data_IF_833974587649
#
_entry.id   IF_833974587649
#
_cell.length_a   1.000
_cell.length_b   1.000
_cell.length_c   1.000
_cell.angle_alpha   90.00
_cell.angle_beta   90.00
_cell.angle_gamma   90.00
#
_symmetry.space_group_name_H-M   'P 1'
#
loop_
_entity.id
_entity.type
_entity.pdbx_description
1 polymer ?
#
# COMPACT_ATOMS: atom_id res chain seq x y z
N UNK A 1 25.52 13.32 -2.18
CA UNK A 1 25.84 14.60 -2.39
C UNK A 1 24.71 15.96 -2.80
N UNK A 2 23.29 14.90 -2.97
CA UNK A 2 22.52 15.44 -3.33
C UNK A 2 20.93 15.63 -2.44
N UNK A 3 21.45 15.27 -1.26
CA UNK A 3 20.92 15.03 -0.10
C UNK A 3 20.73 15.93 1.24
N UNK A 4 22.75 16.78 0.97
CA UNK A 4 22.60 17.63 2.51
C UNK A 4 22.30 19.02 1.76
N UNK A 5 21.87 19.33 0.65
CA UNK A 5 21.41 21.04 0.10
C UNK A 5 20.16 21.37 0.29
N UNK A 6 19.24 20.49 1.08
CA UNK A 6 17.59 21.19 1.21
C UNK A 6 17.66 21.38 2.94
N UNK A 7 18.25 21.02 3.73
CA UNK A 7 18.06 20.42 5.37
C UNK A 7 18.16 22.01 6.06
N UNK A 8 18.56 23.08 5.39
CA UNK A 8 18.91 24.03 5.82
C UNK A 8 17.94 25.36 5.56
N UNK A 9 16.46 24.84 5.72
CA UNK A 9 15.28 25.52 6.19
C UNK A 9 14.94 25.34 7.15
N UNK A 10 14.75 26.40 8.10
CA UNK A 10 13.81 25.91 9.40
C UNK A 10 12.66 25.35 8.96
N UNK A 11 12.10 24.31 9.08
CA UNK A 11 10.85 24.21 8.57
C UNK A 11 10.08 24.04 9.90
N UNK A 12 9.74 25.38 10.57
CA UNK A 12 8.91 26.30 10.86
C UNK A 12 7.63 25.08 11.19
N UNK A 13 7.52 24.01 11.73
CA UNK A 13 6.44 22.83 11.93
C UNK A 13 5.42 23.95 12.31
N UNK A 14 4.66 24.77 11.14
CA UNK A 14 3.23 25.20 11.49
C UNK A 14 2.42 24.14 11.98
N UNK A 15 1.90 24.15 13.14
CA UNK A 15 0.84 23.84 13.90
C UNK A 15 -0.37 22.97 12.23
N UNK A 16 0.14 22.07 11.83
CA UNK A 16 -1.03 21.33 10.96
C UNK A 16 -2.28 21.08 11.93
N UNK A 17 -2.97 21.72 11.13
CA UNK A 17 -4.55 21.44 12.37
C UNK A 17 -5.31 20.00 11.16
N UNK A 18 -4.76 18.55 11.62
CA UNK A 18 -4.68 17.25 11.24
C UNK A 18 -6.49 17.42 11.73
N UNK A 19 -7.35 17.40 11.34
CA UNK A 19 -8.93 16.84 11.51
C UNK A 19 -9.63 15.60 11.82
N UNK A 20 -9.86 15.37 12.14
CA UNK A 20 -10.65 13.83 12.56
C UNK A 20 -10.94 13.18 11.23
N UNK A 21 -10.78 12.20 11.27
CA UNK A 21 -10.78 10.78 10.10
C UNK A 21 -11.91 10.79 10.74
N UNK A 22 -13.20 11.28 9.43
CA UNK A 22 -15.23 10.83 9.56
C UNK A 22 -15.30 10.37 8.29
N UNK A 23 -16.07 9.56 8.29
CA UNK A 23 -16.40 8.72 7.44
C UNK A 23 -15.88 6.94 6.90
N UNK A 24 -16.03 6.81 5.87
CA UNK A 24 -15.68 5.65 5.22
C UNK A 24 -14.26 5.68 5.13
N UNK A 25 -13.93 4.81 5.24
CA UNK A 25 -11.83 4.35 4.30
C UNK A 25 -11.86 3.61 3.45
N UNK A 26 -11.83 3.55 2.28
CA UNK A 26 -11.79 2.58 1.63
C UNK A 26 -10.23 2.22 1.31
N UNK A 27 -9.92 0.76 1.53
CA UNK A 27 -8.42 0.48 0.99
C UNK A 27 -8.81 -0.33 0.36
N UNK A 28 -7.83 -0.23 -1.15
CA UNK A 28 -7.90 -1.09 -2.11
C UNK A 28 -6.59 -1.37 -2.26
N UNK A 29 -6.36 -3.40 -2.46
CA UNK A 29 -5.24 -3.60 -2.50
C UNK A 29 -5.04 -3.84 -3.49
N UNK A 30 -3.59 -4.07 -4.27
CA UNK A 30 -3.65 -4.63 -5.55
C UNK A 30 -2.47 -5.93 -5.02
N UNK A 31 -3.36 -6.62 -5.12
CA UNK A 31 -2.73 -8.73 -5.02
C UNK A 31 -3.80 -8.65 -4.06
N UNK A 32 -4.70 -9.80 -3.87
CA UNK A 32 -5.46 -10.41 -2.89
C UNK A 32 -4.56 -11.97 -2.71
N UNK A 33 -3.44 -11.97 -1.99
CA UNK A 33 -2.65 -12.96 -1.88
C UNK A 33 -2.26 -12.97 -0.27
N UNK A 34 -1.53 -13.96 -0.04
CA UNK A 34 -1.36 -14.37 1.32
C UNK A 34 -1.35 -13.09 2.49
N UNK A 35 -0.51 -12.07 1.78
CA UNK A 35 -0.27 -10.72 2.79
C UNK A 35 -1.99 -10.30 2.80
N UNK A 36 -2.47 -9.64 2.04
CA UNK A 36 -3.67 -8.98 1.89
C UNK A 36 -4.72 -9.64 2.45
N UNK A 37 -5.13 -10.73 2.33
CA UNK A 37 -6.00 -11.87 3.17
C UNK A 37 -6.23 -12.07 4.57
N UNK A 38 -4.41 -11.92 4.98
CA UNK A 38 -4.24 -12.16 5.91
C UNK A 38 -4.66 -10.93 6.93
N UNK A 39 -4.06 -9.82 6.40
CA UNK A 39 -4.27 -8.52 6.59
C UNK A 39 -5.74 -8.35 7.46
N UNK A 40 -6.16 -8.66 6.21
CA UNK A 40 -8.16 -8.08 5.99
C UNK A 40 -9.02 -9.13 6.94
N UNK A 41 -8.04 -10.45 7.40
CA UNK A 41 -8.62 -11.33 7.97
C UNK A 41 -8.20 -10.61 9.79
N UNK A 42 -7.49 -10.24 10.14
CA UNK A 42 -6.95 -9.65 11.45
C UNK A 42 -7.58 -8.26 11.23
N UNK A 43 -8.20 -7.25 10.64
CA UNK A 43 -8.85 -6.66 10.99
C UNK A 43 -10.25 -6.82 11.19
N UNK A 44 -10.93 -7.63 10.39
CA UNK A 44 -11.95 -8.22 10.60
C UNK A 44 -12.33 -9.05 11.96
N UNK A 45 -11.49 -9.71 12.64
CA UNK A 45 -11.23 -10.73 13.39
C UNK A 45 -11.39 -9.51 14.69
N UNK A 46 -10.48 -8.54 14.43
CA UNK A 46 -10.53 -7.44 15.62
C UNK A 46 -11.98 -6.57 15.66
N UNK A 47 -12.43 -6.24 14.46
CA UNK A 47 -13.94 -5.72 14.47
C UNK A 47 -15.22 -6.59 15.66
N UNK A 48 -14.69 -7.90 15.91
CA UNK A 48 -15.69 -8.71 16.18
C UNK A 48 -15.15 -9.16 17.78
N UNK A 49 -14.29 -8.41 18.23
CA UNK A 49 -12.96 -8.49 19.09
C UNK A 49 -12.60 -10.00 19.53
N UNK A 50 -12.44 -10.83 18.70
CA UNK A 50 -11.93 -12.33 18.47
C UNK A 50 -10.53 -12.26 18.61
N UNK A 51 -9.81 -11.10 17.88
CA UNK A 51 -8.57 -11.08 17.92
C UNK A 51 -8.20 -9.24 18.59
N UNK A 52 -6.38 -9.45 19.08
CA UNK A 52 -6.08 -8.14 19.23
C UNK A 52 -5.54 -7.87 18.05
N UNK A 53 -5.34 -6.40 17.46
CA UNK A 53 -4.57 -5.69 16.81
C UNK A 53 -2.95 -5.74 16.83
N UNK A 54 -2.19 -6.62 17.60
CA UNK A 54 -0.78 -6.88 18.44
C UNK A 54 -0.14 -6.63 17.49
N UNK A 55 -0.56 -6.55 15.57
CA UNK A 55 0.98 -6.16 14.92
C UNK A 55 0.58 -4.89 14.64
N UNK A 56 -0.46 -3.90 14.87
CA UNK A 56 -0.52 -3.05 14.29
C UNK A 56 -0.30 -1.79 15.96
N UNK A 57 1.10 -1.33 15.92
CA UNK A 57 1.32 -0.06 16.67
C UNK A 57 0.67 0.94 16.88
N UNK A 58 -0.30 1.31 16.09
CA UNK A 58 -0.90 2.59 16.07
C UNK A 58 -2.43 2.34 16.62
N UNK A 59 -2.67 0.64 16.58
CA UNK A 59 -3.90 0.31 17.48
C UNK A 59 -3.46 -0.02 18.71
N UNK A 60 -2.30 -0.98 18.59
CA UNK A 60 -2.46 -1.61 20.03
C UNK A 60 -1.05 -0.87 21.40
N UNK A 61 -0.72 -0.08 20.29
CA UNK A 61 0.84 0.58 21.53
C UNK A 61 0.30 1.80 22.32
N UNK A 62 0.97 2.63 23.25
CA UNK A 62 1.14 3.13 23.33
C UNK A 62 2.17 4.94 23.31
N UNK A 63 1.98 5.30 23.35
CA UNK A 63 3.01 6.66 23.13
C UNK A 63 3.43 7.00 24.49
N UNK A 64 5.00 7.38 25.05
CA UNK A 64 4.67 8.18 26.18
C UNK A 64 5.34 10.08 25.47
N UNK A 65 3.89 10.48 26.16
CA UNK A 65 3.84 11.73 25.91
C UNK A 65 4.32 12.81 27.27
N UNK A 66 5.19 13.61 27.30
CA UNK A 66 5.60 14.31 28.34
C UNK A 66 6.95 14.21 29.23
N UNK A 67 7.40 14.60 30.12
CA UNK A 67 8.77 14.36 30.93
C UNK A 67 8.45 14.49 31.97
N UNK A 68 9.38 14.13 33.17
CA UNK A 68 9.07 13.67 34.07
C UNK A 68 7.94 13.35 35.34
N UNK A 69 7.46 14.07 36.22
CA UNK A 69 5.66 13.67 36.54
C UNK A 69 4.60 13.87 35.75
N UNK A 70 5.24 15.02 34.25
CA UNK A 70 3.99 15.27 33.31
C UNK A 70 4.20 13.63 32.57
N UNK A 71 4.33 12.64 32.82
CA UNK A 71 4.77 11.99 31.77
C UNK A 71 3.14 10.92 31.66
N UNK A 72 2.78 10.16 30.00
CA UNK A 72 1.43 9.97 30.22
C UNK A 72 1.58 8.92 28.82
N UNK A 73 1.09 8.33 29.02
CA UNK A 73 1.01 6.80 27.75
C UNK A 73 -0.44 6.92 27.38
N UNK A 74 -0.31 7.45 26.59
CA UNK A 74 -1.69 7.40 25.21
C UNK A 74 -1.70 6.66 24.18
N UNK A 75 -2.71 6.01 23.64
CA UNK A 75 -2.75 5.75 22.67
C UNK A 75 -2.70 6.49 21.30
N UNK A 76 -2.16 5.99 20.06
CA UNK A 76 -1.84 6.83 19.29
C UNK A 76 -2.98 7.75 18.65
N UNK A 77 -4.40 6.92 18.54
CA UNK A 77 -5.28 7.53 18.23
C UNK A 77 -5.94 8.91 19.11
N UNK A 78 -5.40 8.28 20.21
CA UNK A 78 -5.84 9.73 21.25
C UNK A 78 -5.07 10.86 20.93
N UNK A 79 -3.74 11.33 20.21
CA UNK A 79 -2.78 11.50 19.75
C UNK A 79 -2.89 12.27 18.13
N UNK A 80 -3.40 11.42 17.12
CA UNK A 80 -3.80 11.57 16.00
C UNK A 80 -4.90 11.34 15.26
N UNK A 81 -5.75 11.84 15.00
CA UNK A 81 -6.59 11.37 14.44
C UNK A 81 -6.43 10.21 13.37
N UNK A 82 -6.86 8.93 13.75
CA UNK A 82 -6.80 7.43 13.04
C UNK A 82 -7.89 7.03 12.51
N UNK A 83 -8.16 6.61 11.34
CA UNK A 83 -9.30 5.94 10.79
C UNK A 83 -10.15 4.61 12.06
N UNK A 84 -11.08 4.93 12.15
CA UNK A 84 -11.87 3.64 12.98
C UNK A 84 -11.49 2.18 12.10
N UNK A 85 -11.01 1.22 13.03
CA UNK A 85 -11.21 -0.32 12.36
C UNK A 85 -12.95 -0.44 11.62
N UNK A 86 -13.89 -0.34 11.97
CA UNK A 86 -14.82 -0.30 11.72
C UNK A 86 -15.69 0.23 10.48
N UNK A 87 -14.76 1.60 9.87
CA UNK A 87 -15.06 2.53 9.03
C UNK A 87 -14.55 1.96 7.81
N UNK A 88 -13.96 1.20 8.25
CA UNK A 88 -12.52 0.19 6.58
C UNK A 88 -13.49 -0.17 5.95
N UNK A 89 -13.51 -0.17 4.53
CA UNK A 89 -14.04 -0.70 3.48
C UNK A 89 -12.83 -1.55 2.86
N UNK A 90 -13.28 -2.91 2.37
CA UNK A 90 -11.68 -3.86 1.74
C UNK A 90 -12.35 -3.81 0.31
N UNK A 91 -11.51 -3.56 -0.56
CA UNK A 91 -11.47 -4.04 -2.10
C UNK A 91 -10.16 -4.27 -2.26
N UNK A 92 -10.03 -4.91 -4.00
CA UNK A 92 -8.69 -5.54 -4.47
C UNK A 92 -8.78 -5.53 -6.19
N UNK A 93 -7.89 -5.82 -6.39
CA UNK A 93 -7.75 -6.27 -7.92
C UNK A 93 -6.72 -7.66 -7.72
N UNK A 94 -6.88 -8.77 -8.34
CA UNK A 94 -6.19 -9.78 -8.61
C UNK A 94 -6.07 -10.55 -10.14
N UNK A 95 -5.06 -11.07 -10.04
CA UNK A 95 -5.17 -12.19 -11.56
C UNK A 95 -6.04 -13.04 -11.45
N UNK A 96 -6.10 -13.30 -10.33
CA UNK A 96 -7.47 -14.96 -9.62
C UNK A 96 -8.78 -14.34 -9.37
N UNK A 97 -9.57 -14.67 -9.75
CA UNK A 97 -11.04 -14.36 -9.69
C UNK A 97 -11.47 -15.06 -8.03
N UNK A 98 -10.35 -15.47 -7.63
CA UNK A 98 -11.03 -15.85 -5.52
C UNK A 98 -11.52 -14.78 -5.13
N UNK A 99 -12.10 -15.35 -4.18
CA UNK A 99 -12.60 -13.94 -2.59
C UNK A 99 -11.09 -13.74 -2.07
N UNK A 100 -11.74 -13.48 -1.08
CA UNK A 100 -10.73 -13.02 0.15
C UNK A 100 -10.65 -14.02 1.16
N UNK A 101 -11.83 -15.09 0.96
CA UNK A 101 -12.40 -16.09 1.91
C UNK A 101 -11.08 -17.25 1.01
N UNK A 102 -11.60 -17.82 0.29
CA UNK A 102 -11.11 -18.23 -0.89
C UNK A 102 -8.91 -18.22 -0.58
N UNK A 103 -8.84 -17.13 -0.68
CA UNK A 103 -7.43 -16.74 -0.73
C UNK A 103 -6.60 -16.62 0.56
N UNK A 104 -7.35 -16.66 1.54
CA UNK A 104 -7.35 -16.96 2.88
C UNK A 104 -6.58 -18.53 2.82
N UNK A 105 -7.94 -19.39 2.64
CA UNK A 105 -7.54 -20.70 2.60
C UNK A 105 -6.50 -21.51 1.83
N UNK A 106 -6.42 -20.53 0.85
CA UNK A 106 -5.43 -21.28 -0.46
C UNK A 106 -3.80 -20.51 -0.38
N UNK A 107 -3.74 -19.70 1.09
CA UNK A 107 -2.67 -19.11 1.27
C UNK A 107 -1.79 -19.72 2.55
N UNK A 108 -2.70 -20.56 3.08
CA UNK A 108 -2.13 -21.35 4.11
C UNK A 108 -1.20 -20.84 5.13
N UNK A 109 -1.67 -19.85 5.38
CA UNK A 109 -0.80 -18.60 6.63
C UNK A 109 -2.02 -18.84 7.73
N UNK A 110 -2.80 -18.82 7.44
CA UNK A 110 -4.11 -18.80 8.44
C UNK A 110 -4.27 -20.34 8.55
N UNK A 111 -4.93 -20.69 9.90
CA UNK A 111 -5.84 -21.92 10.34
C UNK A 111 -6.92 -21.31 9.95
N UNK A 112 -7.61 -22.13 9.86
CA UNK A 112 -9.13 -22.31 9.85
C UNK A 112 -9.91 -21.80 11.01
N UNK A 113 -9.55 -21.83 12.31
CA UNK A 113 -9.94 -20.97 13.34
C UNK A 113 -10.02 -19.64 13.32
N UNK A 114 -8.79 -19.22 12.71
CA UNK A 114 -9.05 -17.74 12.17
C UNK A 114 -9.65 -17.24 11.56
N UNK A 115 -9.86 -18.05 9.96
CA UNK A 115 -10.71 -17.77 8.96
C UNK A 115 -12.10 -17.72 9.03
N UNK A 116 -12.87 -18.80 9.38
CA UNK A 116 -13.81 -18.99 9.61
C UNK A 116 -14.73 -18.37 10.31
N UNK A 117 -14.32 -17.53 11.18
CA UNK A 117 -14.99 -16.50 12.11
C UNK A 117 -15.81 -15.28 11.48
N UNK A 118 -15.04 -15.09 10.58
CA UNK A 118 -14.73 -13.77 9.34
C UNK A 118 -15.34 -13.91 8.03
N UNK A 119 -15.50 -15.85 7.73
CA UNK A 119 -16.13 -16.39 6.74
C UNK A 119 -16.86 -15.46 5.55
N UNK A 120 -18.03 -15.41 5.98
CA UNK A 120 -19.26 -14.27 5.21
C UNK A 120 -18.67 -13.01 4.80
N UNK A 121 -17.84 -12.41 5.48
CA UNK A 121 -17.45 -11.09 5.29
C UNK A 121 -16.02 -11.12 4.05
N UNK A 122 -15.25 -11.87 4.40
CA UNK A 122 -14.13 -12.27 3.49
C UNK A 122 -15.12 -12.70 2.17
N UNK A 123 -15.83 -13.61 2.17
CA UNK A 123 -16.61 -13.95 0.72
C UNK A 123 -16.95 -12.76 0.01
N UNK A 124 -17.88 -11.89 0.91
CA UNK A 124 -17.68 -10.82 0.18
C UNK A 124 -16.91 -10.00 -0.82
N UNK A 125 -15.49 -9.80 -0.02
CA UNK A 125 -14.19 -9.06 -1.02
C UNK A 125 -14.18 -9.96 -2.03
N UNK A 126 -14.52 -10.06 -3.27
CA UNK A 126 -14.20 -10.20 -4.44
C UNK A 126 -13.37 -9.43 -5.63
N UNK A 127 -11.95 -9.84 -6.21
CA UNK A 127 -10.89 -8.98 -6.36
C UNK A 127 -11.88 -8.01 -8.02
N UNK A 128 -11.34 -7.32 -8.27
CA UNK A 128 -11.93 -6.54 -9.42
C UNK A 128 -10.79 -6.75 -10.31
N UNK A 129 -11.03 -7.48 -11.62
CA UNK A 129 -10.10 -7.68 -12.74
C UNK A 129 -8.52 -6.67 -12.67
N UNK A 130 -7.29 -7.42 -12.40
CA UNK A 130 -5.81 -7.05 -12.31
C UNK A 130 -5.84 -6.03 -13.60
N UNK A 131 -5.14 -4.99 -13.74
CA UNK A 131 -4.13 -4.67 -14.64
C UNK A 131 -2.76 -5.19 -14.51
N UNK A 132 -2.57 -5.92 -15.58
CA UNK A 132 -1.62 -7.30 -15.51
C UNK A 132 -0.56 -7.18 -17.02
N UNK A 133 0.73 -7.62 -16.87
CA UNK A 133 1.51 -7.39 -17.77
C UNK A 133 2.00 -8.99 -17.41
N UNK A 134 2.53 -9.79 -17.97
CA UNK A 134 2.99 -11.29 -18.16
C UNK A 134 4.25 -11.05 -17.88
N UNK A 135 5.17 -10.32 -18.70
CA UNK A 135 6.96 -10.16 -18.90
C UNK A 135 6.60 -9.31 -17.74
N UNK A 136 6.05 -8.68 -16.48
CA UNK A 136 6.50 -7.72 -15.38
C UNK A 136 6.20 -8.90 -14.23
N UNK A 137 5.69 -10.07 -14.37
CA UNK A 137 5.55 -10.99 -13.19
C UNK A 137 5.06 -12.55 -14.15
N UNK A 138 6.31 -12.29 -14.20
CA UNK A 138 5.80 -14.54 -15.29
C UNK A 138 5.64 -15.50 -14.19
N UNK A 139 5.38 -15.77 -13.23
CA UNK A 139 5.09 -16.73 -12.53
C UNK A 139 3.78 -16.32 -12.04
N UNK A 140 2.88 -15.69 -12.68
CA UNK A 140 1.28 -15.03 -12.68
C UNK A 140 1.02 -16.03 -13.62
N UNK A 141 -0.19 -16.50 -13.33
CA UNK A 141 -0.57 -16.85 -14.96
C UNK A 141 -2.43 -16.60 -15.13
N UNK A 142 -2.99 -16.22 -13.83
CA UNK A 142 -4.15 -15.78 -14.03
C UNK A 142 -4.99 -15.20 -14.71
N UNK A 143 -6.36 -15.35 -15.30
CA UNK A 143 -7.15 -15.03 -16.43
C UNK A 143 -8.19 -13.46 -15.75
N UNK A 144 -7.93 -13.04 -14.73
CA UNK A 144 -9.03 -12.41 -14.18
C UNK A 144 -8.11 -10.70 -14.72
N UNK A 145 -7.79 -10.58 -15.83
CA UNK A 145 -6.99 -9.34 -15.91
C UNK A 145 -8.06 -8.60 -17.15
N UNK A 146 -7.69 -7.30 -17.25
CA UNK A 146 -8.05 -6.13 -18.27
C UNK A 146 -7.77 -5.98 -19.45
N UNK A 147 -8.76 -6.08 -20.00
CA UNK A 147 -8.29 -5.92 -21.65
C UNK A 147 -8.33 -4.20 -21.89
N UNK A 148 -6.78 -4.00 -22.38
CA UNK A 148 -6.06 -2.76 -22.29
C UNK A 148 -5.32 -2.67 -23.52
N UNK A 149 -5.92 -1.52 -24.23
CA UNK A 149 -5.13 -0.88 -25.33
C UNK A 149 -3.90 -0.71 -25.17
N UNK A 150 -3.53 -0.09 -24.42
CA UNK A 150 -2.31 0.62 -24.51
C UNK A 150 -1.67 1.03 -22.71
N UNK A 151 -0.91 0.97 -22.03
CA UNK A 151 -0.49 1.53 -20.78
C UNK A 151 -1.57 2.45 -20.57
N UNK A 152 -1.98 3.82 -21.12
CA UNK A 152 -2.85 4.68 -21.13
C UNK A 152 -4.23 4.50 -20.71
N UNK A 153 -4.82 3.35 -21.68
CA UNK A 153 -5.92 2.93 -21.39
C UNK A 153 -6.30 1.70 -19.92
N UNK A 154 -5.37 1.41 -19.93
CA UNK A 154 -4.96 0.52 -18.55
C UNK A 154 -5.05 1.72 -17.25
N UNK A 155 -4.36 2.68 -17.20
CA UNK A 155 -4.55 3.28 -16.25
C UNK A 155 -5.55 4.37 -16.15
N UNK A 156 -6.32 4.70 -17.01
CA UNK A 156 -7.88 5.22 -17.08
C UNK A 156 -8.98 4.21 -16.74
N UNK A 157 -8.75 2.72 -16.78
CA UNK A 157 -9.57 1.98 -16.53
C UNK A 157 -9.44 1.31 -14.88
N UNK A 158 -7.86 1.78 -14.17
CA UNK A 158 -8.18 1.72 -12.87
C UNK A 158 -8.48 3.09 -12.02
N UNK A 159 -8.22 4.23 -12.82
CA UNK A 159 -9.30 5.22 -12.27
C UNK A 159 -10.62 4.90 -12.14
N UNK A 160 -10.75 4.66 -13.17
CA UNK A 160 -12.79 3.87 -13.50
C UNK A 160 -12.83 2.83 -12.14
N UNK A 161 -12.45 1.84 -12.31
CA UNK A 161 -12.21 1.18 -10.44
C UNK A 161 -12.73 1.93 -9.12
N UNK A 162 -11.44 2.65 -9.28
CA UNK A 162 -11.43 3.20 -7.98
C UNK A 162 -12.22 4.47 -7.53
N UNK A 163 -13.07 5.07 -8.90
CA UNK A 163 -14.44 6.18 -8.69
C UNK A 163 -15.61 5.04 -8.83
N UNK A 164 -15.66 4.11 -9.00
CA UNK A 164 -16.81 2.98 -9.10
C UNK A 164 -17.08 2.82 -7.01
N UNK A 165 -15.56 1.86 -7.22
CA UNK A 165 -15.96 1.55 -5.68
C UNK A 165 -15.87 2.58 -4.89
N UNK A 166 -15.19 3.67 -4.68
CA UNK A 166 -15.73 4.86 -4.32
C UNK A 166 -16.96 5.35 -3.78
N UNK A 167 -17.99 5.24 -4.84
CA UNK A 167 -19.21 5.47 -5.03
C UNK A 167 -20.22 4.00 -4.35
N UNK A 168 -19.70 3.01 -4.60
CA UNK A 168 -20.82 1.89 -4.65
C UNK A 168 -20.68 1.49 -3.00
N UNK A 169 -19.15 1.88 -2.18
CA UNK A 169 -19.02 1.51 -0.73
C UNK A 169 -19.32 2.75 0.16
N UNK A 170 -19.75 3.66 -0.85
CA UNK A 170 -19.78 5.22 0.34
C UNK A 170 -19.00 5.61 0.71
N UNK A 171 -17.47 5.66 0.35
CA UNK A 171 -16.55 6.07 0.53
C UNK A 171 -16.73 7.29 0.65
N UNK A 172 -15.63 8.03 1.82
CA UNK A 172 -15.59 9.54 2.01
C UNK A 172 -13.78 9.54 1.27
N UNK A 173 -12.79 8.55 1.63
CA UNK A 173 -11.27 8.47 0.96
C UNK A 173 -11.70 6.65 1.06
N UNK A 174 -9.81 7.15 -0.43
CA UNK A 174 -9.48 5.88 -0.29
C UNK A 174 -7.89 5.81 0.03
N UNK A 175 -6.97 4.85 0.00
CA UNK A 175 -6.09 4.50 0.13
C UNK A 175 -5.64 3.19 -0.84
N UNK A 176 -4.75 3.67 -1.61
CA UNK A 176 -4.76 2.14 -2.47
C UNK A 176 -2.97 1.77 -2.21
N UNK A 177 -3.02 0.56 -1.85
CA UNK A 177 -2.23 -0.26 -1.14
C UNK A 177 -1.57 -1.12 -2.38
N UNK A 178 -0.26 -1.55 -2.86
CA UNK A 178 0.42 -2.50 -3.57
C UNK A 178 1.20 -3.55 -2.90
N UNK A 179 0.06 -4.80 -2.68
CA UNK A 179 0.40 -5.92 -2.23
C UNK A 179 0.78 -7.03 -2.79
N UNK A 180 0.59 -6.83 -3.99
CA UNK A 180 1.16 -7.80 -5.23
C UNK A 180 2.56 -8.54 -5.15
N UNK A 181 2.45 -9.24 -6.20
CA UNK A 181 3.87 -9.94 -6.59
C UNK A 181 5.20 -8.37 -6.94
N UNK A 182 6.36 -9.30 -6.32
CA UNK A 182 7.05 -7.67 -6.98
C UNK A 182 7.30 -7.93 -8.63
N UNK A 183 7.39 -6.71 -9.51
CA UNK A 183 7.66 -6.75 -10.99
C UNK A 183 9.25 -6.89 -11.06
N UNK A 184 9.42 -7.29 -12.36
CA UNK A 184 10.88 -7.06 -12.81
C UNK A 184 11.19 -5.43 -12.71
N UNK A 185 12.27 -5.34 -12.33
CA UNK A 185 13.12 -4.38 -12.16
C UNK A 185 13.39 -3.23 -12.96
N UNK A 186 12.72 -2.10 -13.42
CA UNK A 186 13.04 -1.33 -14.26
C UNK A 186 13.75 -0.31 -14.16
N UNK A 187 14.83 0.18 -14.58
CA UNK A 187 16.04 1.16 -14.29
C UNK A 187 14.94 2.66 -14.78
N UNK A 188 15.55 3.49 -14.05
CA UNK A 188 14.98 4.66 -13.48
C UNK A 188 15.56 5.51 -15.28
N UNK A 189 14.63 5.93 -16.43
CA UNK A 189 15.77 6.49 -17.24
C UNK A 189 15.10 7.89 -17.56
N UNK A 190 15.68 9.02 -17.58
CA UNK A 190 15.34 10.21 -16.96
C UNK A 190 14.64 11.07 -18.20
N UNK A 191 14.29 10.54 -19.32
CA UNK A 191 13.91 10.51 -20.57
C UNK A 191 12.33 10.27 -20.33
N UNK A 192 12.04 8.94 -19.80
CA UNK A 192 10.75 8.44 -19.22
C UNK A 192 10.10 8.91 -18.43
N UNK A 193 10.61 9.06 -16.93
CA UNK A 193 10.64 8.82 -15.92
C UNK A 193 10.93 10.23 -15.01
N UNK A 194 11.23 10.92 -16.36
CA UNK A 194 12.33 12.53 -15.43
C UNK A 194 11.07 13.67 -15.33
N UNK A 195 9.65 12.94 -15.70
CA UNK A 195 8.81 14.09 -15.93
C UNK A 195 7.54 13.48 -15.69
N UNK A 196 6.59 14.21 -15.64
CA UNK A 196 4.75 14.00 -15.53
C UNK A 196 4.48 13.47 -16.79
N UNK A 197 4.67 14.85 -17.53
CA UNK A 197 4.70 14.89 -19.13
C UNK A 197 5.24 13.52 -19.87
N UNK A 198 6.29 13.43 -19.74
CA UNK A 198 7.17 12.06 -20.77
C UNK A 198 6.70 11.18 -19.86
N UNK A 199 6.03 10.48 -18.97
CA UNK A 199 5.76 9.69 -18.30
C UNK A 199 4.24 9.26 -18.69
N UNK A 200 3.66 10.40 -19.09
CA UNK A 200 2.09 10.43 -19.11
C UNK A 200 2.18 10.20 -21.29
N UNK A 201 3.64 10.57 -21.59
CA UNK A 201 3.16 10.43 -23.27
C UNK A 201 3.89 8.85 -23.15
N UNK A 202 4.82 8.71 -22.90
CA UNK A 202 5.49 7.04 -22.68
C UNK A 202 4.13 5.80 -22.18
N UNK A 203 3.19 6.11 -21.46
CA UNK A 203 2.13 5.49 -21.36
C UNK A 203 1.49 5.43 -22.54
N UNK A 204 0.67 6.57 -22.98
CA UNK A 204 0.02 7.02 -24.28
C UNK A 204 0.58 5.82 -25.60
N UNK A 205 2.15 5.70 -25.61
CA UNK A 205 2.84 5.20 -26.68
C UNK A 205 2.77 3.85 -26.32
N UNK A 206 2.71 3.54 -25.44
CA UNK A 206 2.21 2.04 -24.85
C UNK A 206 3.90 1.40 -24.88
N UNK A 207 4.58 2.29 -24.02
CA UNK A 207 5.93 2.00 -24.26
C UNK A 207 6.44 0.83 -22.81
N UNK A 208 5.78 -0.40 -22.88
CA UNK A 208 5.91 -1.53 -22.18
C UNK A 208 7.33 -2.01 -21.95
N UNK A 209 8.54 -1.89 -22.02
CA UNK A 209 9.61 -1.79 -21.70
C UNK A 209 9.79 -0.63 -20.56
N UNK A 210 9.26 0.36 -20.10
CA UNK A 210 9.81 1.39 -19.07
C UNK A 210 8.41 1.63 -18.48
N UNK A 211 7.17 1.26 -19.01
CA UNK A 211 5.97 1.35 -18.02
C UNK A 211 5.63 0.80 -17.38
N UNK A 212 5.70 -0.03 -16.37
CA UNK A 212 5.39 -0.99 -15.16
C UNK A 212 3.99 -0.69 -14.71
N UNK A 213 2.85 -2.28 -14.70
CA UNK A 213 1.96 -2.10 -14.25
C UNK A 213 1.58 -1.25 -12.91
N UNK A 214 2.44 -1.64 -12.10
CA UNK A 214 2.60 -0.35 -10.67
C UNK A 214 2.41 0.67 -11.28
N UNK A 215 3.13 1.28 -12.20
CA UNK A 215 3.12 2.83 -11.97
C UNK A 215 1.82 3.07 -13.04
N UNK A 216 1.25 2.52 -13.40
CA UNK A 216 -0.16 2.59 -13.82
C UNK A 216 -1.11 2.89 -12.44
N UNK A 217 -1.11 1.89 -11.52
CA UNK A 217 -1.52 1.90 -10.57
C UNK A 217 -1.34 2.99 -9.48
N UNK A 218 -0.28 3.73 -9.15
CA UNK A 218 0.16 4.31 -8.63
C UNK A 218 -0.23 5.95 -9.19
N UNK A 219 -0.19 5.98 -10.55
CA UNK A 219 -0.62 6.72 -11.47
C UNK A 219 -2.20 7.34 -11.25
N UNK A 220 -2.67 6.60 -11.49
CA UNK A 220 -4.52 6.26 -11.02
C UNK A 220 -5.03 6.57 -9.95
N UNK A 221 -3.97 6.06 -8.41
CA UNK A 221 -4.41 6.29 -7.26
C UNK A 221 -4.40 7.92 -6.86
N UNK A 222 -3.10 8.36 -7.47
CA UNK A 222 -2.27 9.93 -7.13
C UNK A 222 -3.79 10.24 -7.80
N UNK A 223 -3.78 10.49 -9.03
CA UNK A 223 -5.14 11.40 -9.60
C UNK A 223 -6.26 11.37 -9.46
N UNK A 224 -6.72 10.30 -8.92
CA UNK A 224 -8.46 9.98 -8.27
C UNK A 224 -8.03 10.70 -6.49
N UNK A 225 -6.69 11.45 -5.97
CA UNK A 225 -6.78 11.57 -4.74
C UNK A 225 -6.41 10.96 -3.70
N UNK A 226 -6.32 10.17 -4.08
CA UNK A 226 -5.92 8.45 -3.33
C UNK A 226 -4.01 8.18 -3.16
N UNK A 227 -4.00 8.29 -1.66
CA UNK A 227 -2.58 8.04 -1.22
C UNK A 227 -1.97 6.47 -1.69
N UNK A 228 -0.66 6.54 -2.29
CA UNK A 228 -0.62 5.34 -2.89
C UNK A 228 0.73 5.44 -1.67
N UNK A 229 0.42 3.40 -1.40
CA UNK A 229 1.60 2.87 -0.41
C UNK A 229 2.07 1.42 -1.48
N UNK A 230 3.57 1.58 -1.70
CA UNK A 230 4.65 0.74 -2.38
C UNK A 230 4.74 -0.64 -1.40
N UNK A 231 3.81 -1.77 -1.22
CA UNK A 231 4.45 -2.52 -0.53
C UNK A 231 5.68 -3.73 -1.15
N UNK A 232 6.18 -3.49 -2.49
CA UNK A 232 6.92 -4.01 -2.68
C UNK A 232 8.42 -2.69 -3.01
N UNK A 233 9.60 -3.91 -3.80
CA UNK A 233 10.45 -3.19 -3.88
C UNK A 233 10.55 -2.51 -5.04
N UNK A 234 9.74 -2.66 -6.33
CA UNK A 234 9.31 -1.81 -7.58
C UNK A 234 9.76 -0.40 -7.30
N UNK A 235 10.50 -0.09 -8.67
CA UNK A 235 10.64 1.50 -8.81
C UNK A 235 9.80 2.12 -8.90
N UNK A 236 8.37 2.11 -8.90
CA UNK A 236 7.21 2.72 -9.08
C UNK A 236 7.53 4.33 -8.53
N UNK A 237 7.63 3.93 -6.85
CA UNK A 237 7.46 5.23 -6.57
C UNK A 237 8.29 6.23 -5.77
N UNK A 238 9.70 5.83 -6.93
CA UNK A 238 11.07 6.01 -6.76
C UNK A 238 11.17 7.16 -8.05
N UNK A 239 10.68 7.41 -8.98
CA UNK A 239 10.80 8.06 -10.52
C UNK A 239 10.57 9.47 -9.97
N UNK A 240 10.81 10.26 -10.47
CA UNK A 240 10.72 11.84 -10.58
C UNK A 240 9.16 12.17 -10.72
N UNK A 241 8.95 11.50 -11.96
CA UNK A 241 7.45 12.14 -12.17
C UNK A 241 6.41 11.53 -11.59
N UNK A 242 6.32 10.29 -10.59
CA UNK A 242 5.70 10.15 -9.40
C UNK A 242 5.50 11.26 -8.48
N UNK A 243 6.54 11.82 -8.42
CA UNK A 243 6.75 12.21 -7.56
C UNK A 243 6.27 13.99 -7.45
N UNK A 244 6.55 14.61 -8.71
CA UNK A 244 5.73 15.54 -9.33
C UNK A 244 4.22 15.27 -9.42
N UNK A 245 3.69 14.51 -9.85
CA UNK A 245 2.41 14.24 -9.99
C UNK A 245 1.98 13.92 -7.93
N UNK A 246 2.56 13.76 -7.16
CA UNK A 246 2.02 13.09 -5.82
C UNK A 246 1.96 14.83 -5.46
N UNK A 247 3.12 15.70 -5.54
CA UNK A 247 2.79 17.29 -5.14
C UNK A 247 2.13 17.55 -5.98
N UNK A 248 1.55 17.75 -7.27
CA UNK A 248 0.01 18.45 -8.15
C UNK A 248 -0.88 17.97 -7.15
N UNK A 249 -0.97 16.46 -7.11
CA UNK A 249 -2.39 16.38 -6.44
C UNK A 249 -2.53 16.24 -4.63
N UNK A 250 -1.52 16.59 -3.88
CA UNK A 250 -0.95 16.83 -2.51
C UNK A 250 -1.31 15.50 -1.73
N UNK A 251 -1.35 14.19 -2.53
CA UNK A 251 -1.29 12.72 -2.46
C UNK A 251 -0.03 12.45 -1.55
N UNK A 252 -0.44 12.06 -0.48
CA UNK A 252 1.26 11.44 0.17
C UNK A 252 1.71 9.99 -0.93
N UNK A 253 2.59 9.16 -0.98
CA UNK A 253 3.32 8.11 -1.32
C UNK A 253 4.13 7.79 -0.36
N UNK A 254 4.10 6.23 -0.06
CA UNK A 254 4.64 6.05 1.31
C UNK A 254 5.31 4.53 0.17
N UNK A 255 6.42 4.21 0.74
CA UNK A 255 6.97 3.02 0.46
C UNK A 255 8.65 2.74 1.10
N UNK A 256 9.29 2.07 0.66
CA UNK A 256 9.03 0.60 -0.67
C UNK A 256 9.34 -0.42 0.05
N UNK A 257 9.05 -1.54 0.20
CA UNK A 257 8.61 -2.89 0.60
C UNK A 257 8.51 -3.09 1.97
N UNK A 258 7.55 -4.19 2.21
CA UNK A 258 6.85 -4.27 2.98
C UNK A 258 8.21 -4.78 4.43
N UNK A 259 7.89 -4.80 5.17
CA UNK A 259 8.72 -5.59 6.57
C UNK A 259 8.97 -6.47 6.08
N UNK A 260 10.24 -7.56 6.38
CA UNK A 260 9.98 -9.05 5.97
C UNK A 260 10.81 -9.58 7.42
N UNK A 261 10.40 -10.94 7.38
CA UNK A 261 11.33 -11.57 8.34
C UNK A 261 12.73 -11.10 8.01
N UNK A 262 13.96 -11.30 6.89
CA UNK A 262 15.02 -11.06 7.21
C UNK A 262 15.68 -9.70 7.67
N UNK A 263 14.33 -8.76 7.36
CA UNK A 263 14.35 -7.41 8.40
C UNK A 263 14.87 -7.59 9.73
N UNK A 264 14.07 -8.33 10.48
CA UNK A 264 14.31 -8.74 12.15
C UNK A 264 15.87 -9.22 11.98
N UNK A 265 16.22 -10.28 11.16
CA UNK A 265 17.46 -10.33 11.11
C UNK A 265 18.04 -9.43 11.20
N UNK A 266 18.31 -8.35 10.24
CA UNK A 266 19.24 -7.64 9.88
C UNK A 266 18.71 -6.37 11.20
N UNK A 267 18.35 -5.95 11.39
CA UNK A 267 17.42 -5.23 12.60
C UNK A 267 18.34 -5.64 13.96
N UNK A 268 18.22 -7.05 14.68
CA UNK A 268 18.42 -7.28 15.79
C UNK A 268 19.61 -8.07 15.39
N UNK A 269 20.33 -8.85 14.60
CA UNK A 269 21.35 -9.53 15.03
C UNK A 269 22.44 -8.45 14.33
N UNK A 270 22.32 -8.20 13.38
CA UNK A 270 23.73 -7.62 12.75
C UNK A 270 24.21 -6.18 13.85
N UNK A 271 23.07 -5.48 14.52
CA UNK A 271 23.95 -4.51 15.44
C UNK A 271 24.61 -5.15 16.45
N UNK A 272 23.69 -6.27 17.09
CA UNK A 272 24.37 -7.26 17.93
C UNK A 272 25.85 -7.55 17.70
N UNK A 273 25.98 -8.16 16.47
CA UNK A 273 27.31 -8.94 15.57
C UNK A 273 27.93 -7.64 15.52
N UNK A 274 27.51 -6.40 15.18
CA UNK A 274 28.82 -5.09 14.94
C UNK A 274 28.92 -4.42 16.24
N UNK A 275 28.48 -4.71 17.22
CA UNK A 275 28.57 -4.21 18.55
C UNK A 275 29.51 -4.95 19.33
N UNK A 276 29.80 -6.15 18.90
CA UNK A 276 30.45 -6.88 19.30
C UNK A 276 31.91 -7.40 18.75
N UNK A 277 31.94 -6.41 18.00
CA UNK A 277 33.35 -6.47 16.69
C UNK A 277 33.40 -7.87 16.57
N UNK A 278 32.40 -8.71 16.21
CA UNK A 278 32.54 -10.48 15.88
C UNK A 278 32.34 -10.18 14.11
N UNK A 279 33.13 -10.71 13.66
CA UNK A 279 33.31 -10.98 11.87
C UNK A 279 31.72 -11.53 11.58
N UNK A 280 31.31 -11.24 10.44
CA UNK A 280 30.42 -12.05 9.60
C UNK A 280 30.75 -12.38 7.90
N UNK A 281 30.94 -13.92 8.25
CA UNK A 281 31.60 -14.60 6.75
C UNK A 281 30.47 -14.42 5.78
#
# INVERSE_FOLDING_TARGET
LYYEMQFNKEIRMEKMNVKPATGKLGVLCVGLGAVTSTFMTGVLMARKGLAKPVGSMTQYDKMRVGRGENKKYLHYGEIVPLANLNDIVFGAWDVYPANAYESAVNAEVLKEKDINPVKDELEKIVPMKAAFDHNYASRLDGDNVKDCKNRWDMMEQLREDIRNFKVANNCDRIVVLWAASTEIYVPVDEKIHGTLAALEQAMKDDDKAHIAPSMCYAYAALSEGCPFIMGAPNTTVDIPAMWELAEKTKMPIAGKDFKTGQTLVKSGFAPIIGTRCLGLD
#
